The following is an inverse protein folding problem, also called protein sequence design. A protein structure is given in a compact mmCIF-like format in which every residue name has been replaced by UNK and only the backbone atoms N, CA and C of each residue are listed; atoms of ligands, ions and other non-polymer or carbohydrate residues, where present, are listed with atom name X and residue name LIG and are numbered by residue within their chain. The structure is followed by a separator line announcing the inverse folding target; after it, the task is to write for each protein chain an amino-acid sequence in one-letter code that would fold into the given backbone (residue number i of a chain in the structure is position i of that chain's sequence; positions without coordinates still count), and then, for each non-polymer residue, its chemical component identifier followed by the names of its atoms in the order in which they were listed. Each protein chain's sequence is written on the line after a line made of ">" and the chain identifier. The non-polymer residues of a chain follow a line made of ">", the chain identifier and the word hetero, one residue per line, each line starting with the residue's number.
data_IF_438368182693
#
_entry.id   IF_438368182693
#
_cell.length_a   1.000
_cell.length_b   1.000
_cell.length_c   1.000
_cell.angle_alpha   90.00
_cell.angle_beta   90.00
_cell.angle_gamma   90.00
#
_symmetry.space_group_name_H-M   'P 1'
#
loop_
_entity.id
_entity.type
_entity.pdbx_description
1 polymer ?
#
# COMPACT_ATOMS: atom_id res chain seq x y z
N UNK A 1 -17.04 -3.55 2.68
CA UNK A 1 -16.22 -4.07 1.81
C UNK A 1 -15.94 -5.53 2.23
N UNK A 2 -15.94 -5.82 3.37
CA UNK A 2 -15.40 -6.99 3.94
C UNK A 2 -16.43 -8.38 3.70
N UNK A 3 -17.46 -7.40 3.91
CA UNK A 3 -18.64 -8.78 3.85
C UNK A 3 -19.07 -9.47 2.26
N UNK A 4 -18.95 -8.36 1.33
CA UNK A 4 -18.75 -9.06 -0.16
C UNK A 4 -17.65 -9.52 -0.36
N UNK A 5 -16.30 -9.39 0.09
CA UNK A 5 -15.16 -10.29 -0.14
C UNK A 5 -15.59 -11.53 0.41
N UNK A 6 -15.65 -11.27 1.71
CA UNK A 6 -16.19 -12.87 2.21
C UNK A 6 -17.30 -13.95 1.41
N UNK A 7 -18.20 -13.28 0.88
CA UNK A 7 -19.13 -14.18 0.40
C UNK A 7 -18.13 -14.51 -1.40
N UNK A 8 -17.82 -13.45 -1.67
CA UNK A 8 -17.05 -13.88 -2.63
C UNK A 8 -15.83 -15.36 -2.78
N UNK A 9 -15.35 -15.03 -1.77
CA UNK A 9 -14.38 -16.01 -1.34
C UNK A 9 -14.52 -17.41 -0.01
N UNK A 10 -16.44 -17.65 -1.01
CA UNK A 10 -17.14 -18.84 0.08
C UNK A 10 -16.68 -19.42 1.50
N UNK A 11 -16.36 -18.09 2.11
CA UNK A 11 -15.05 -18.73 3.38
C UNK A 11 -16.49 -18.01 4.57
N UNK A 12 -16.06 -19.29 5.52
CA UNK A 12 -17.24 -19.70 6.82
C UNK A 12 -16.37 -18.42 7.29
N UNK A 13 -17.29 -18.65 8.54
CA UNK A 13 -16.92 -17.53 9.59
C UNK A 13 -16.03 -17.56 10.54
N UNK A 14 -15.41 -19.01 10.71
CA UNK A 14 -13.85 -19.38 11.27
C UNK A 14 -13.28 -18.86 10.44
N UNK A 15 -13.15 -19.09 8.93
CA UNK A 15 -12.21 -18.65 8.31
C UNK A 15 -12.23 -17.51 7.99
N UNK A 16 -13.30 -16.91 7.77
CA UNK A 16 -13.18 -15.44 7.82
C UNK A 16 -12.57 -14.59 8.89
N UNK A 17 -12.60 -14.92 10.26
CA UNK A 17 -11.46 -14.53 11.10
C UNK A 17 -10.51 -14.52 11.00
N UNK A 18 -9.60 -15.36 10.05
CA UNK A 18 -7.91 -15.77 10.02
C UNK A 18 -7.83 -14.93 9.14
N UNK A 19 -9.06 -15.35 7.80
CA UNK A 19 -8.44 -14.37 6.32
C UNK A 19 -8.52 -12.63 6.21
N UNK A 20 -9.37 -12.41 7.17
CA UNK A 20 -9.69 -10.83 7.37
C UNK A 20 -8.64 -10.22 7.62
N UNK A 21 -7.97 -10.37 8.79
CA UNK A 21 -7.06 -9.38 9.11
C UNK A 21 -5.25 -9.56 7.75
N UNK A 22 -5.22 -10.73 7.25
CA UNK A 22 -4.31 -11.18 6.45
C UNK A 22 -4.51 -10.42 5.08
N UNK A 23 -5.46 -10.49 4.63
CA UNK A 23 -6.04 -9.80 3.16
C UNK A 23 -6.23 -7.86 3.75
N UNK A 24 -6.76 -7.69 4.78
CA UNK A 24 -6.57 -6.21 5.27
C UNK A 24 -5.21 -5.59 5.04
N UNK A 25 -3.92 -6.42 5.45
CA UNK A 25 -2.83 -6.51 5.75
C UNK A 25 -2.03 -6.43 4.33
N UNK A 26 -2.29 -7.46 3.40
CA UNK A 26 -1.80 -7.05 1.81
C UNK A 26 -2.60 -6.19 1.48
N UNK A 27 -3.57 -5.76 1.18
CA UNK A 27 -4.67 -4.10 0.73
C UNK A 27 -3.38 -3.51 1.10
N UNK A 28 -3.55 -3.54 2.66
CA UNK A 28 -2.84 -1.87 2.83
C UNK A 28 -1.94 -1.94 2.48
N UNK A 29 -0.89 -3.09 2.58
CA UNK A 29 0.58 -2.75 1.74
C UNK A 29 0.65 -2.71 0.33
N UNK A 30 0.07 -2.97 -0.64
CA UNK A 30 -0.31 -3.13 -1.87
C UNK A 30 -0.57 -1.42 -2.06
N UNK A 31 -1.84 -0.92 -1.08
CA UNK A 31 -1.93 0.50 -1.35
C UNK A 31 -0.75 1.49 -0.72
N UNK A 32 -0.39 1.09 -0.09
CA UNK A 32 1.44 1.76 0.58
C UNK A 32 2.16 1.78 -0.81
N UNK A 33 2.63 0.50 -1.42
CA UNK A 33 3.23 0.43 -2.49
C UNK A 33 2.89 1.18 -3.74
N UNK A 34 1.80 0.97 -3.93
CA UNK A 34 1.19 1.88 -5.29
C UNK A 34 1.50 3.43 -5.42
N UNK A 35 2.09 3.85 -3.77
CA UNK A 35 1.85 5.30 -3.60
C UNK A 35 0.31 5.45 -2.98
N UNK A 36 0.33 6.46 -2.06
CA UNK A 36 -0.92 6.89 -1.70
C UNK A 36 -1.75 8.21 -2.74
N UNK A 37 -1.05 7.73 -4.11
CA UNK A 37 -1.55 8.90 -5.38
C UNK A 37 -2.82 8.31 -5.83
N UNK A 38 -3.39 7.56 -5.21
CA UNK A 38 -5.05 6.85 -5.85
C UNK A 38 -5.98 7.49 -5.22
N UNK A 39 -5.97 8.51 -3.85
CA UNK A 39 -6.59 9.33 -3.62
C UNK A 39 -6.57 10.76 -4.07
N UNK A 40 -5.45 11.31 -4.94
CA UNK A 40 -4.59 12.52 -4.89
C UNK A 40 -4.64 12.79 -6.87
N UNK A 41 -5.72 11.82 -7.23
CA UNK A 41 -5.79 12.37 -8.82
C UNK A 41 -7.09 13.25 -9.29
N UNK A 42 -7.54 14.10 -8.07
CA UNK A 42 -8.41 15.01 -8.18
C UNK A 42 -8.21 16.67 -7.92
N UNK A 43 -7.17 16.88 -7.85
CA UNK A 43 -7.19 18.10 -7.72
C UNK A 43 -6.13 19.03 -8.48
N UNK A 44 -6.53 18.96 -9.86
CA UNK A 44 -6.54 20.03 -10.88
C UNK A 44 -7.96 20.59 -11.47
N UNK A 45 -7.85 21.63 -10.16
CA UNK A 45 -9.76 22.79 -10.35
C UNK A 45 -10.13 22.39 -9.14
N UNK A 46 -10.28 24.28 -8.95
CA UNK A 46 -11.34 25.04 -8.12
C UNK A 46 -11.27 24.81 -6.58
N UNK A 47 -10.71 25.76 -6.38
CA UNK A 47 -11.21 26.58 -4.72
C UNK A 47 -12.30 26.28 -3.87
N UNK A 48 -12.31 24.86 -3.81
CA UNK A 48 -13.77 24.51 -3.04
C UNK A 48 -13.63 22.71 -2.81
N UNK A 49 -12.66 22.69 -2.03
CA UNK A 49 -12.35 20.98 -1.53
C UNK A 49 -11.97 21.03 -0.37
N UNK A 50 -13.52 20.56 0.56
CA UNK A 50 -13.16 20.53 2.11
C UNK A 50 -12.16 19.76 2.91
N UNK A 51 -12.03 19.88 4.46
CA UNK A 51 -10.66 19.10 4.55
C UNK A 51 -10.26 17.97 4.61
N UNK A 52 -9.62 17.41 4.16
CA UNK A 52 -8.32 16.04 3.33
C UNK A 52 -9.21 15.01 4.15
N UNK A 53 -10.26 14.15 3.96
CA UNK A 53 -10.48 12.99 4.43
C UNK A 53 -9.97 12.23 5.25
N UNK A 54 -9.66 11.84 6.29
CA UNK A 54 -8.77 11.89 8.04
C UNK A 54 -7.61 10.98 7.16
N UNK A 55 -6.74 11.13 8.46
CA UNK A 55 -5.79 10.22 8.93
C UNK A 55 -5.18 9.13 8.61
N UNK A 56 -5.84 8.89 7.00
CA UNK A 56 -5.31 7.86 6.00
C UNK A 56 -3.80 8.46 5.35
N UNK A 57 -2.85 9.18 6.19
CA UNK A 57 -1.64 9.25 5.99
C UNK A 57 -0.78 8.08 7.32
N UNK A 58 -1.42 7.03 6.80
CA UNK A 58 -0.89 5.64 7.61
C UNK A 58 0.55 5.75 7.34
N UNK A 59 1.76 6.30 8.22
CA UNK A 59 3.19 5.24 8.21
C UNK A 59 3.25 4.92 6.95
N UNK A 60 3.40 5.39 5.83
CA UNK A 60 4.11 5.13 4.86
C UNK A 60 5.18 5.97 4.62
N UNK A 61 6.10 5.04 5.25
CA UNK A 61 7.74 5.94 4.96
C UNK A 61 8.15 5.95 3.60
N UNK A 62 7.84 5.50 2.86
CA UNK A 62 8.30 5.40 1.38
C UNK A 62 7.94 6.78 0.57
N UNK A 63 6.35 7.05 0.99
CA UNK A 63 5.74 8.28 0.90
C UNK A 63 6.90 9.82 1.53
N UNK A 64 6.61 9.59 2.44
CA UNK A 64 7.46 10.22 3.59
C UNK A 64 8.61 10.65 3.20
N UNK A 65 9.52 9.42 2.58
CA UNK A 65 10.94 10.21 1.61
C UNK A 65 10.77 10.08 0.78
N UNK A 66 9.59 10.19 -0.42
CA UNK A 66 9.32 10.53 -1.54
C UNK A 66 9.43 12.25 -1.71
N UNK A 67 8.41 12.49 -0.54
CA UNK A 67 8.15 14.13 -0.44
C UNK A 67 9.08 14.52 -0.37
N UNK A 68 10.29 14.23 1.43
CA UNK A 68 11.22 14.83 1.21
C UNK A 68 12.49 15.09 -0.08
N UNK A 69 12.36 14.32 -0.71
CA UNK A 69 13.58 13.73 -1.72
C UNK A 69 13.02 14.63 -2.81
N UNK A 70 11.74 15.09 -3.08
CA UNK A 70 10.74 16.05 -4.15
C UNK A 70 11.62 17.47 -3.39
N UNK A 71 10.95 17.56 -2.44
CA UNK A 71 11.56 19.05 -2.20
C UNK A 71 13.11 19.38 -1.68
N UNK A 72 13.77 18.36 -1.53
CA UNK A 72 15.21 18.20 -2.24
C UNK A 72 16.03 18.50 -3.59
N UNK A 73 15.06 18.39 -4.30
CA UNK A 73 14.96 18.24 -5.83
C UNK A 73 15.07 19.62 -6.32
N UNK A 74 13.66 20.20 -5.36
CA UNK A 74 13.19 21.46 -5.96
C UNK A 74 14.49 22.48 -5.72
N UNK A 75 14.89 22.75 -4.58
CA UNK A 75 16.02 23.15 -4.28
C UNK A 75 17.75 22.86 -4.96
N UNK A 76 17.43 23.78 -6.19
CA UNK A 76 18.63 23.77 -6.86
C UNK A 76 20.29 24.05 -6.04
N UNK A 77 20.13 24.45 -5.44
CA UNK A 77 21.65 24.61 -4.47
C UNK A 77 21.38 23.33 -3.97
N UNK A 78 21.18 22.48 -3.64
CA UNK A 78 20.61 21.44 -2.42
C UNK A 78 21.85 20.48 -2.81
N UNK A 79 22.70 20.09 -1.85
CA UNK A 79 23.95 19.04 -1.64
C UNK A 79 23.65 17.67 -2.10
N UNK A 80 24.80 17.49 -3.58
CA UNK A 80 24.78 16.12 -3.84
C UNK A 80 24.68 14.88 -2.64
N UNK A 81 25.29 15.31 -2.07
CA UNK A 81 25.71 14.16 -0.49
C UNK A 81 23.88 14.17 -0.47
N UNK A 82 23.54 14.86 0.01
CA UNK A 82 22.02 15.13 0.43
C UNK A 82 20.69 14.25 0.15
N UNK A 83 21.01 14.67 -1.67
CA UNK A 83 20.43 13.57 -2.87
C UNK A 83 20.48 12.32 -2.52
N UNK A 84 21.78 11.56 -2.51
CA UNK A 84 22.37 10.61 -2.64
C UNK A 84 21.82 9.74 -1.78
N UNK A 85 22.23 10.51 -0.03
CA UNK A 85 21.15 9.72 1.26
C UNK A 85 20.31 9.59 1.20
N UNK A 86 18.99 10.19 0.65
CA UNK A 86 17.82 10.64 0.72
C UNK A 86 17.21 9.57 -0.65
N UNK A 87 17.67 9.21 -1.99
CA UNK A 87 17.72 8.38 -2.64
C UNK A 87 18.27 6.81 -2.64
N UNK A 88 18.58 6.62 -1.65
CA UNK A 88 19.39 5.25 -1.00
C UNK A 88 18.17 5.11 0.09
N UNK A 89 17.67 5.94 1.22
CA UNK A 89 16.62 5.85 2.05
C UNK A 89 15.57 5.45 1.39
N UNK A 90 15.36 6.26 -0.02
CA UNK A 90 14.13 5.68 -0.89
C UNK A 90 14.10 4.16 -1.17
N UNK A 91 15.06 3.90 -1.66
CA UNK A 91 15.21 2.65 -2.40
C UNK A 91 15.17 1.20 -1.30
N UNK A 92 15.82 1.74 -0.33
CA UNK A 92 15.78 0.71 1.21
C UNK A 92 14.42 0.56 1.48
N UNK A 93 13.73 1.87 1.50
CA UNK A 93 12.23 1.57 2.21
C UNK A 93 11.44 0.89 1.11
N UNK A 94 11.64 0.92 -0.29
CA UNK A 94 11.05 0.68 -1.27
C UNK A 94 10.97 -0.85 -1.19
N UNK A 95 12.41 -1.57 -0.49
CA UNK A 95 12.61 -3.19 -0.76
C UNK A 95 12.10 -3.70 0.71
N UNK A 96 12.36 -3.22 1.91
CA UNK A 96 11.47 -3.39 3.01
C UNK A 96 10.00 -3.22 2.86
N UNK A 97 9.71 -2.60 2.50
CA UNK A 97 7.93 -2.56 1.32
C UNK A 97 7.39 -3.80 0.63
N UNK A 98 8.58 -3.87 -0.19
CA UNK A 98 8.01 -5.02 -1.20
C UNK A 98 8.43 -6.26 -0.26
N UNK A 99 9.24 -6.61 0.72
CA UNK A 99 10.10 -7.90 1.44
C UNK A 99 7.98 -7.97 1.79
N UNK A 100 8.07 -6.66 3.02
CA UNK A 100 6.32 -7.14 3.57
C UNK A 100 5.29 -7.62 3.06
N UNK A 101 5.19 -6.45 1.90
CA UNK A 101 3.76 -7.18 0.88
C UNK A 101 4.28 -8.89 0.50
N UNK A 102 5.27 -9.28 -0.03
CA UNK A 102 5.49 -11.10 -0.47
C UNK A 102 5.52 -11.40 1.30
N UNK A 103 6.06 -11.60 2.11
CA UNK A 103 5.41 -12.31 3.69
C UNK A 103 4.29 -12.06 3.61
N UNK A 104 3.46 -11.17 3.36
CA UNK A 104 1.90 -10.79 3.48
C UNK A 104 1.37 -11.53 2.90
N UNK A 105 1.43 -12.00 1.64
CA UNK A 105 1.34 -13.07 0.80
C UNK A 105 0.78 -14.31 0.88
N UNK A 106 2.26 -14.36 0.91
CA UNK A 106 2.91 -15.88 2.12
C UNK A 106 1.74 -16.58 3.23
N UNK A 107 1.75 -15.31 3.47
CA UNK A 107 1.12 -16.02 4.74
C UNK A 107 -0.42 -16.12 4.70
N UNK A 108 -1.11 -14.99 3.64
CA UNK A 108 -2.32 -15.49 3.22
C UNK A 108 -2.31 -16.55 2.40
N UNK A 109 -1.90 -16.94 1.48
CA UNK A 109 -1.36 -18.30 0.66
C UNK A 109 -1.58 -19.62 1.38
N UNK A 110 -0.93 -19.46 2.77
CA UNK A 110 -1.03 -20.84 3.79
C UNK A 110 -2.34 -21.09 4.20
N UNK A 111 -2.90 -20.14 4.35
CA UNK A 111 -4.57 -20.28 4.74
C UNK A 111 -5.41 -20.10 3.96
N UNK A 112 -5.75 -20.21 2.88
CA UNK A 112 -6.26 -19.78 1.70
C UNK A 112 -6.54 -21.75 1.06
N UNK A 113 -7.64 -21.96 0.19
CA UNK A 113 -8.14 -22.96 -0.46
C UNK A 113 -7.60 -22.29 -1.40
N UNK A 114 -7.37 -23.70 -2.39
CA UNK A 114 -6.97 -23.35 -3.92
C UNK A 114 -7.88 -22.94 -4.45
N UNK A 115 -9.25 -22.37 -4.36
CA UNK A 115 -10.58 -22.15 -5.43
C UNK A 115 -10.19 -20.27 -4.46
N UNK A 116 -10.35 -20.22 -3.30
CA UNK A 116 -9.82 -18.67 -3.25
C UNK A 116 -8.80 -17.96 -3.60
N UNK A 117 -7.47 -18.89 -3.68
CA UNK A 117 -6.41 -18.13 -3.79
C UNK A 117 -6.44 -17.84 -5.61
N UNK A 118 -7.04 -18.61 -6.19
CA UNK A 118 -7.45 -18.28 -7.62
C UNK A 118 -8.31 -17.20 -7.36
N UNK A 119 -9.14 -16.93 -6.88
CA UNK A 119 -9.89 -15.41 -7.14
C UNK A 119 -9.13 -14.67 -6.59
N UNK A 120 -8.40 -14.58 -5.17
CA UNK A 120 -7.75 -13.31 -5.58
C UNK A 120 -6.24 -12.59 -6.04
N UNK A 121 -6.30 -13.91 -6.84
CA UNK A 121 -5.14 -13.65 -8.10
C UNK A 121 -5.95 -13.05 -9.33
N UNK A 122 -7.05 -13.41 -9.57
CA UNK A 122 -8.03 -12.79 -10.60
C UNK A 122 -8.54 -11.55 -10.04
N UNK A 123 -8.63 -11.17 -8.53
CA UNK A 123 -8.75 -9.80 -8.55
C UNK A 123 -7.46 -8.77 -7.95
N UNK A 124 -6.61 -9.92 -8.74
CA UNK A 124 -4.92 -9.03 -8.00
C UNK A 124 -4.72 -8.17 -6.99
N UNK A 125 -5.04 -9.58 -6.34
CA UNK A 125 -4.48 -8.83 -4.60
C UNK A 125 -3.23 -9.72 -4.16
N UNK A 126 -3.27 -11.17 -5.30
CA UNK A 126 -2.25 -12.09 -4.96
C UNK A 126 -1.71 -12.05 -6.34
N UNK A 127 -0.68 -12.83 -6.58
CA UNK A 127 -0.01 -13.43 -7.75
C UNK A 127 0.06 -14.61 -8.06
#
# INVERSE_FOLDING_TARGET
>A
MAERMKENLEATDEEWTLLQPLLEKVQTLQMQARGGQGMMGGRRGGPEAGPPPGDARSNNAVAKIQQELRALLENKDADPAQIKTKLEALRSAREKQKAELTTAQQALREVLSQRQEAQLVMMGILE
#
